data_IF_790812426140
#
_entry.id   IF_790812426140
#
_cell.length_a   1.000
_cell.length_b   1.000
_cell.length_c   1.000
_cell.angle_alpha   90.00
_cell.angle_beta   90.00
_cell.angle_gamma   90.00
#
_symmetry.space_group_name_H-M   'P 1'
#
loop_
_entity.id
_entity.type
_entity.pdbx_description
1 polymer ?
#
# COMPACT_ATOMS: atom_id res chain seq x y z
N UNK A 1 14.84 -39.69 15.21
CA UNK A 1 13.40 -39.19 15.10
C UNK A 1 12.98 -38.08 14.36
N UNK A 2 14.27 -37.56 13.84
CA UNK A 2 13.81 -36.33 13.79
C UNK A 2 13.68 -35.83 12.26
N UNK A 3 13.97 -37.01 11.31
CA UNK A 3 13.68 -36.94 9.61
C UNK A 3 12.15 -36.94 9.36
N UNK A 4 11.03 -37.03 10.65
CA UNK A 4 10.02 -37.55 10.02
C UNK A 4 8.94 -35.96 10.30
N UNK A 5 9.64 -35.27 10.92
CA UNK A 5 9.02 -33.71 11.03
C UNK A 5 9.60 -32.65 9.90
N UNK A 6 10.59 -32.85 9.52
CA UNK A 6 11.08 -32.06 8.28
C UNK A 6 9.94 -32.12 7.33
N UNK A 7 9.44 -33.50 7.16
CA UNK A 7 9.01 -34.30 5.63
C UNK A 7 7.17 -34.13 6.01
N UNK A 8 6.95 -33.40 6.98
CA UNK A 8 5.78 -32.75 7.09
C UNK A 8 5.21 -31.05 7.18
N UNK A 9 6.17 -30.90 7.30
CA UNK A 9 6.37 -28.95 7.26
C UNK A 9 6.49 -28.58 5.65
N UNK A 10 7.72 -29.20 4.87
CA UNK A 10 7.87 -29.26 3.50
C UNK A 10 7.13 -30.25 2.75
N UNK A 11 5.92 -31.34 3.16
CA UNK A 11 5.51 -31.45 2.36
C UNK A 11 4.06 -30.54 1.85
N UNK A 12 3.08 -29.44 2.65
CA UNK A 12 2.68 -28.57 2.46
C UNK A 12 3.05 -27.78 1.06
N UNK A 13 2.33 -27.65 0.42
CA UNK A 13 1.77 -26.83 -1.02
C UNK A 13 2.17 -25.29 -0.84
N UNK A 14 1.90 -25.23 0.44
CA UNK A 14 1.57 -23.61 1.13
C UNK A 14 3.12 -22.87 0.54
N UNK A 15 4.33 -23.21 1.05
CA UNK A 15 5.53 -22.34 0.62
C UNK A 15 5.67 -22.06 -0.41
N UNK A 16 5.52 -23.49 -1.30
CA UNK A 16 5.88 -23.36 -3.32
C UNK A 16 4.82 -22.23 -3.53
N UNK A 17 3.41 -22.22 -3.48
CA UNK A 17 2.19 -21.85 -3.87
C UNK A 17 2.36 -20.37 -3.47
N UNK A 18 3.05 -19.88 -1.63
CA UNK A 18 3.50 -18.38 -1.60
C UNK A 18 5.15 -17.71 -2.33
N UNK A 19 5.67 -18.50 -2.54
CA UNK A 19 6.65 -18.56 -3.48
C UNK A 19 6.70 -18.27 -4.54
N UNK A 20 5.59 -18.82 -5.20
CA UNK A 20 5.46 -18.53 -6.67
C UNK A 20 4.38 -17.18 -6.62
N UNK A 21 4.13 -17.10 -5.75
CA UNK A 21 2.98 -15.89 -5.73
C UNK A 21 3.47 -14.19 -5.34
N UNK A 22 4.70 -14.59 -4.81
CA UNK A 22 5.52 -13.80 -4.33
C UNK A 22 6.27 -13.34 -5.61
N UNK A 23 6.90 -14.15 -6.26
CA UNK A 23 7.41 -14.32 -7.48
C UNK A 23 6.89 -13.07 -8.49
N UNK A 24 5.13 -13.47 -8.74
CA UNK A 24 4.42 -12.88 -9.22
C UNK A 24 4.27 -11.51 -8.73
N UNK A 25 4.00 -11.22 -7.48
CA UNK A 25 3.73 -10.16 -6.88
C UNK A 25 4.87 -9.32 -7.39
N UNK A 26 6.31 -9.64 -7.58
CA UNK A 26 7.21 -8.73 -7.50
C UNK A 26 7.09 -8.04 -8.71
N UNK A 27 6.80 -8.69 -10.26
CA UNK A 27 6.59 -8.44 -10.72
C UNK A 27 6.13 -7.08 -11.42
N UNK A 28 4.36 -7.25 -10.34
CA UNK A 28 3.41 -6.44 -10.49
C UNK A 28 4.19 -5.32 -9.96
N UNK A 29 4.37 -5.61 -8.70
CA UNK A 29 5.37 -4.02 -7.76
C UNK A 29 6.16 -3.29 -8.68
N UNK A 30 6.90 -4.02 -9.24
CA UNK A 30 8.39 -3.26 -10.37
C UNK A 30 7.09 -2.61 -11.48
N UNK A 31 6.08 -3.30 -11.99
CA UNK A 31 5.47 -2.44 -13.19
C UNK A 31 5.01 -1.11 -12.55
N UNK A 32 4.83 -0.93 -11.30
CA UNK A 32 3.77 0.02 -11.19
C UNK A 32 4.99 0.93 -9.74
N UNK A 33 6.11 0.66 -9.80
CA UNK A 33 7.25 1.05 -9.26
C UNK A 33 7.44 1.83 -10.06
N UNK A 34 7.78 1.42 -11.35
CA UNK A 34 8.11 2.22 -12.87
C UNK A 34 7.35 3.08 -12.88
N UNK A 35 5.93 2.95 -13.44
CA UNK A 35 4.75 3.67 -13.27
C UNK A 35 4.64 5.33 -12.57
N UNK A 36 4.73 4.76 -11.47
CA UNK A 36 5.00 5.85 -10.61
C UNK A 36 6.11 6.59 -10.77
N UNK A 37 7.51 6.17 -10.45
CA UNK A 37 8.51 7.26 -11.41
C UNK A 37 8.18 7.94 -12.42
N UNK A 38 7.66 7.34 -13.88
CA UNK A 38 7.27 7.78 -15.19
C UNK A 38 6.49 8.32 -15.14
N UNK A 39 5.14 8.82 -14.19
CA UNK A 39 4.03 8.99 -14.10
C UNK A 39 4.17 10.59 -13.56
N UNK A 40 4.03 11.92 -14.07
CA UNK A 40 3.86 13.52 -13.61
C UNK A 40 2.28 13.53 -13.56
N UNK A 41 1.76 12.88 -13.28
CA UNK A 41 0.29 12.94 -13.10
C UNK A 41 -0.32 12.79 -11.61
N UNK A 42 0.96 12.26 -10.73
CA UNK A 42 0.49 12.52 -9.35
C UNK A 42 1.48 13.67 -8.69
N UNK A 43 0.26 14.40 -7.90
CA UNK A 43 0.92 15.48 -6.69
C UNK A 43 2.54 14.33 -6.47
N UNK A 44 3.17 15.56 -6.15
CA UNK A 44 4.69 15.00 -5.58
C UNK A 44 4.55 14.02 -4.32
N UNK A 45 3.50 14.55 -3.55
CA UNK A 45 3.70 14.30 -2.00
C UNK A 45 3.26 12.60 -2.07
N UNK A 46 1.84 12.30 -2.67
CA UNK A 46 0.87 11.29 -2.93
C UNK A 46 1.79 9.81 -3.64
N UNK A 47 3.02 10.32 -4.63
CA UNK A 47 3.85 9.40 -4.71
C UNK A 47 5.30 8.98 -4.04
N UNK A 48 5.40 10.71 -3.75
CA UNK A 48 6.38 9.83 -2.42
C UNK A 48 5.88 8.78 -1.67
N UNK A 49 4.56 9.13 -0.93
CA UNK A 49 4.07 8.34 -0.20
C UNK A 49 3.41 6.40 -0.98
N UNK A 50 2.95 6.89 -2.32
CA UNK A 50 2.92 5.43 -2.91
C UNK A 50 4.42 4.93 -2.99
N UNK A 51 5.58 5.22 -3.25
CA UNK A 51 6.59 4.41 -3.35
C UNK A 51 6.88 4.10 -2.05
N UNK A 52 6.33 4.67 -0.87
CA UNK A 52 6.56 3.91 0.33
C UNK A 52 5.50 2.66 0.39
N UNK A 53 4.62 2.59 -0.04
CA UNK A 53 3.60 1.58 -0.04
C UNK A 53 3.87 0.74 -1.02
N UNK A 54 5.17 0.28 -1.84
CA UNK A 54 5.38 0.03 -2.56
C UNK A 54 6.71 -0.73 -1.69
N UNK A 55 7.37 0.07 -1.79
CA UNK A 55 8.86 -0.47 -0.80
C UNK A 55 8.53 -1.73 0.45
N UNK A 56 7.92 -1.32 1.29
CA UNK A 56 6.89 -2.17 2.08
C UNK A 56 6.39 -3.73 2.06
N UNK A 57 5.80 -3.88 1.00
CA UNK A 57 5.68 -4.95 0.65
C UNK A 57 6.98 -5.94 -0.20
N UNK A 58 8.17 -5.10 -0.78
CA UNK A 58 9.79 -5.54 -1.02
C UNK A 58 9.96 -6.45 -0.01
N UNK A 59 10.10 -5.67 1.18
CA UNK A 59 10.77 -6.22 2.50
C UNK A 59 10.12 -7.32 2.48
N UNK A 60 8.72 -7.62 2.92
CA UNK A 60 7.97 -8.67 2.95
C UNK A 60 8.42 -9.61 2.38
N UNK A 61 8.50 -9.80 0.72
CA UNK A 61 8.72 -10.17 -0.04
C UNK A 61 10.33 -11.10 0.07
N UNK A 62 10.96 -9.83 0.02
CA UNK A 62 12.45 -10.10 0.02
C UNK A 62 12.66 -11.23 1.74
N UNK A 63 12.34 -10.80 2.60
CA UNK A 63 12.13 -11.60 4.15
C UNK A 63 11.82 -13.35 3.93
N UNK A 64 10.39 -13.05 2.74
CA UNK A 64 9.50 -14.56 2.54
C UNK A 64 10.65 -15.79 1.80
N UNK A 65 11.26 -15.02 0.26
CA UNK A 65 12.52 -15.50 -0.07
C UNK A 65 13.54 -16.13 0.96
N UNK A 66 13.94 -15.54 1.71
CA UNK A 66 15.15 -15.43 2.51
C UNK A 66 14.48 -17.14 3.38
N UNK A 67 13.68 -16.55 3.85
CA UNK A 67 12.98 -17.29 5.05
C UNK A 67 12.68 -19.28 4.39
N UNK A 68 12.55 -18.91 2.86
CA UNK A 68 11.95 -20.08 2.04
C UNK A 68 13.35 -20.73 1.99
N UNK A 69 14.77 -19.91 1.52
CA UNK A 69 15.70 -20.43 1.24
C UNK A 69 16.06 -21.72 2.41
N UNK A 70 16.34 -20.49 3.71
CA UNK A 70 16.55 -21.18 4.79
C UNK A 70 15.77 -22.51 5.15
N UNK A 71 14.95 -22.79 4.83
CA UNK A 71 13.84 -23.85 4.61
C UNK A 71 14.78 -24.79 3.52
N UNK A 72 14.84 -24.37 2.65
CA UNK A 72 15.36 -24.89 1.67
C UNK A 72 16.40 -26.08 1.49
N UNK A 73 17.56 -25.21 1.89
CA UNK A 73 18.70 -25.34 2.82
C UNK A 73 18.88 -26.88 3.50
N UNK A 74 18.07 -26.41 4.81
CA UNK A 74 17.61 -27.09 6.00
C UNK A 74 17.22 -28.75 5.29
N UNK A 75 16.22 -28.80 4.12
CA UNK A 75 15.90 -30.21 3.59
C UNK A 75 16.38 -30.67 2.41
N UNK A 76 17.69 -30.20 2.03
CA UNK A 76 18.58 -30.28 0.92
C UNK A 76 19.41 -30.79 1.60
N UNK A 77 20.23 -29.83 2.16
CA UNK A 77 21.42 -30.20 2.95
C UNK A 77 22.25 -30.52 4.17
N UNK A 78 20.44 -30.82 4.68
CA UNK A 78 20.76 -31.47 6.51
C UNK A 78 21.42 -30.66 6.95
N UNK A 79 21.83 -29.38 6.63
CA UNK A 79 22.89 -28.41 7.04
C UNK A 79 22.10 -26.88 7.62
N UNK A 80 22.62 -26.66 8.81
CA UNK A 80 22.22 -25.43 9.29
C UNK A 80 22.68 -23.97 8.88
N UNK A 81 23.32 -23.78 8.15
CA UNK A 81 24.27 -22.44 8.05
C UNK A 81 23.27 -21.12 7.44
N UNK A 82 22.34 -21.20 6.50
CA UNK A 82 21.38 -20.14 6.33
C UNK A 82 20.12 -20.96 7.15
N UNK A 83 20.27 -22.00 8.50
CA UNK A 83 19.24 -22.21 9.57
C UNK A 83 20.03 -21.17 10.80
N UNK A 84 20.85 -20.36 10.35
CA UNK A 84 21.66 -19.69 11.29
C UNK A 84 20.65 -18.90 12.37
N UNK A 85 20.80 -18.73 13.86
CA UNK A 85 20.07 -17.61 14.35
C UNK A 85 20.44 -16.58 13.85
N UNK A 86 21.35 -16.01 13.18
CA UNK A 86 21.73 -14.54 12.70
C UNK A 86 21.14 -14.48 11.45
N UNK A 87 20.59 -15.34 10.76
CA UNK A 87 19.77 -15.46 8.99
C UNK A 87 18.44 -15.04 9.30
N UNK A 88 17.67 -16.16 10.20
CA UNK A 88 16.56 -16.18 10.74
C UNK A 88 15.92 -14.69 11.73
N UNK A 89 16.84 -14.39 12.31
CA UNK A 89 16.85 -12.90 13.08
C UNK A 89 16.95 -11.79 11.89
N UNK A 90 17.39 -11.97 11.01
CA UNK A 90 17.68 -10.68 9.85
C UNK A 90 16.07 -10.78 9.19
N UNK A 91 15.92 -11.63 8.78
CA UNK A 91 14.75 -12.71 7.76
C UNK A 91 13.26 -11.81 8.36
N UNK A 92 12.88 -11.95 10.22
CA UNK A 92 12.05 -11.72 11.01
C UNK A 92 12.17 -10.19 10.93
N UNK A 93 13.47 -9.27 11.37
CA UNK A 93 13.24 -8.25 11.23
C UNK A 93 12.78 -7.44 10.06
N UNK A 94 13.21 -8.19 8.86
CA UNK A 94 13.05 -7.81 7.31
C UNK A 94 11.41 -7.82 7.49
N UNK A 95 10.61 -8.89 7.24
CA UNK A 95 9.14 -9.15 7.29
C UNK A 95 8.60 -8.45 8.10
N UNK A 96 9.02 -8.12 9.81
CA UNK A 96 8.06 -7.19 10.83
C UNK A 96 7.94 -5.79 10.64
N UNK A 97 9.17 -5.42 9.83
CA UNK A 97 9.34 -3.77 9.45
C UNK A 97 8.32 -3.87 8.10
N UNK A 98 8.53 -4.63 7.20
CA UNK A 98 7.46 -4.28 5.64
C UNK A 98 6.19 -4.84 6.20
N UNK A 99 5.88 -5.57 7.46
CA UNK A 99 4.26 -6.23 7.58
C UNK A 99 4.10 -4.80 8.40
N UNK A 100 4.07 -4.37 9.27
CA UNK A 100 4.47 -3.34 10.56
C UNK A 100 4.23 -1.88 9.60
N UNK A 101 4.66 -1.64 8.45
CA UNK A 101 5.20 -0.32 7.54
C UNK A 101 4.13 -0.60 6.40
N UNK A 102 3.58 -1.28 5.88
CA UNK A 102 2.96 -1.92 4.89
C UNK A 102 1.12 -1.35 5.52
N UNK A 103 1.18 -1.73 7.07
CA UNK A 103 -0.08 -1.88 7.83
C UNK A 103 0.20 -0.22 7.48
N UNK A 104 1.11 0.94 8.45
CA UNK A 104 1.30 1.89 8.85
C UNK A 104 1.29 3.19 7.53
N UNK A 105 1.73 2.82 6.46
CA UNK A 105 1.66 3.41 5.41
C UNK A 105 0.52 3.87 4.66
N UNK A 106 -0.54 3.09 4.79
CA UNK A 106 -1.81 3.13 4.72
C UNK A 106 -2.87 3.84 5.05
N UNK A 107 -2.84 4.25 6.31
CA UNK A 107 -3.39 5.88 6.94
C UNK A 107 -2.72 6.62 7.03
N UNK A 108 -1.16 6.93 6.74
CA UNK A 108 -0.29 7.72 6.16
C UNK A 108 -0.94 8.44 4.86
N UNK A 109 -1.06 7.73 3.77
CA UNK A 109 -1.89 8.04 2.80
C UNK A 109 -3.24 8.46 2.72
N UNK A 110 -4.74 8.14 3.21
CA UNK A 110 -5.49 7.94 4.19
C UNK A 110 -5.22 10.16 4.47
N UNK A 111 -4.22 10.11 5.30
CA UNK A 111 -4.31 11.84 6.28
C UNK A 111 -3.99 12.40 4.88
N UNK A 112 -3.38 11.82 4.21
CA UNK A 112 -2.32 12.66 3.36
C UNK A 112 -3.91 13.24 2.02
N UNK A 113 -4.55 12.41 2.03
CA UNK A 113 -5.51 12.82 0.86
C UNK A 113 -6.95 13.63 1.94
N UNK A 114 -7.01 13.06 3.10
CA UNK A 114 -8.16 14.14 3.92
C UNK A 114 -7.33 15.90 4.01
N UNK A 115 -5.93 15.88 4.24
CA UNK A 115 -5.47 17.11 4.12
C UNK A 115 -5.27 17.78 2.68
N UNK A 116 -5.35 17.02 1.90
CA UNK A 116 -5.84 17.42 0.47
C UNK A 116 -6.77 18.12 0.13
N UNK A 117 -7.77 16.64 0.40
CA UNK A 117 -9.27 17.43 0.36
C UNK A 117 -9.77 18.58 0.98
N UNK A 118 -9.19 19.25 2.67
CA UNK A 118 -9.48 20.01 3.60
C UNK A 118 -8.71 21.22 2.84
N UNK A 119 -7.82 21.07 2.22
CA UNK A 119 -6.82 22.43 1.85
C UNK A 119 -6.57 22.42 0.36
N UNK A 120 -8.23 21.83 -0.73
CA UNK A 120 -8.22 22.34 -1.70
C UNK A 120 -7.21 23.29 -2.22
N UNK A 121 -7.44 24.41 -1.95
CA UNK A 121 -7.40 25.73 -1.98
C UNK A 121 -5.77 26.40 -2.03
N UNK A 122 -5.08 26.02 -0.71
CA UNK A 122 -3.60 25.91 -0.65
C UNK A 122 -2.35 24.87 -0.93
N UNK A 123 -3.37 23.57 -1.23
CA UNK A 123 -2.60 22.33 -1.37
C UNK A 123 -1.57 22.34 -2.67
N UNK A 124 -1.74 23.17 -3.76
CA UNK A 124 -1.60 22.66 -5.15
C UNK A 124 0.49 23.51 -4.81
N UNK A 125 0.40 24.65 -3.66
CA UNK A 125 1.45 25.21 -4.09
C UNK A 125 2.62 24.60 -2.76
N UNK A 126 1.54 23.97 -2.20
CA UNK A 126 2.60 23.15 -0.76
C UNK A 126 3.47 21.89 -1.79
N UNK A 127 4.47 22.30 -1.60
CA UNK A 127 5.24 20.82 -2.75
C UNK A 127 6.74 20.83 -1.90
N UNK A 128 6.20 20.08 -0.82
CA UNK A 128 6.69 19.34 0.27
C UNK A 128 7.63 18.33 0.88
N UNK A 129 8.44 17.87 -0.71
CA UNK A 129 8.70 16.68 -0.83
C UNK A 129 9.83 16.16 0.98
N UNK A 130 10.35 17.10 1.19
CA UNK A 130 11.07 16.81 2.09
C UNK A 130 10.73 15.99 3.37
N UNK A 131 9.05 17.27 3.57
CA UNK A 131 8.39 16.95 4.65
C UNK A 131 7.92 15.58 4.39
N UNK A 132 7.32 14.97 3.28
CA UNK A 132 6.73 13.78 3.07
C UNK A 132 8.12 12.43 3.17
N UNK A 133 9.21 12.70 3.19
CA UNK A 133 10.37 11.62 3.26
C UNK A 133 10.59 12.15 4.95
N UNK A 134 10.66 13.41 5.09
CA UNK A 134 10.94 13.16 6.91
C UNK A 134 9.74 12.39 7.75
N UNK A 135 8.40 12.26 7.39
CA UNK A 135 7.33 11.46 7.91
C UNK A 135 7.46 10.26 7.50
N UNK A 136 7.96 9.90 5.88
CA UNK A 136 8.51 8.12 5.90
C UNK A 136 9.30 7.84 6.58
N UNK A 137 10.40 8.31 6.92
CA UNK A 137 11.59 7.70 7.64
C UNK A 137 11.36 8.07 9.17
N UNK A 138 10.95 9.10 9.91
CA UNK A 138 10.14 8.67 11.13
C UNK A 138 9.29 7.74 11.60
N UNK A 139 8.12 6.87 10.38
CA UNK A 139 7.68 5.64 10.56
C UNK A 139 8.33 4.43 10.20
N UNK A 140 9.35 4.52 9.48
CA UNK A 140 10.21 3.76 9.28
C UNK A 140 11.18 3.69 10.80
N UNK A 141 11.63 4.20 11.23
CA UNK A 141 12.69 4.35 12.57
C UNK A 141 11.69 4.03 13.98
N UNK A 142 10.93 4.69 14.13
CA UNK A 142 9.44 4.28 15.05
C UNK A 142 9.52 2.59 14.91
N UNK A 143 8.95 1.90 13.85
CA UNK A 143 8.85 0.50 13.84
C UNK A 143 9.75 -0.12 13.63
N UNK A 144 11.28 0.05 13.69
CA UNK A 144 12.34 -0.35 13.76
C UNK A 144 12.57 -0.36 14.93
N UNK A 145 12.87 0.75 15.93
CA UNK A 145 12.61 0.87 17.39
C UNK A 145 12.02 -0.06 18.15
N UNK A 146 10.68 0.05 17.85
CA UNK A 146 9.43 -1.15 18.58
C UNK A 146 10.26 -2.58 18.37
N UNK A 147 10.43 -2.71 16.74
CA UNK A 147 10.70 -4.62 16.77
C UNK A 147 12.35 -4.26 17.42
N UNK A 148 13.19 -3.72 17.37
CA UNK A 148 14.41 -3.53 18.06
C UNK A 148 14.32 -4.34 19.60
N UNK A 149 13.65 -3.38 20.46
CA UNK A 149 13.39 -3.19 21.81
C UNK A 149 12.38 -4.85 22.52
N UNK A 150 11.31 -5.13 21.21
CA UNK A 150 10.50 -6.09 21.79
C UNK A 150 11.38 -7.75 21.35
N UNK A 151 12.50 -7.48 20.60
CA UNK A 151 13.23 -8.89 20.04
C UNK A 151 13.60 -9.42 21.58
N UNK A 152 13.46 -10.13 22.25
CA UNK A 152 14.08 -10.49 23.47
C UNK A 152 15.70 -11.78 23.12
N UNK A 153 16.56 -11.19 23.71
CA UNK A 153 18.06 -11.51 23.58
C UNK A 153 18.12 -12.84 24.70
N UNK A 154 17.55 -13.13 25.49
CA UNK A 154 17.81 -14.06 26.28
C UNK A 154 18.26 -15.43 25.82
N UNK A 155 19.73 -16.07 25.85
CA UNK A 155 19.65 -17.35 25.46
C UNK A 155 18.96 -18.18 25.72
N UNK A 156 18.49 -18.36 27.10
CA UNK A 156 17.54 -19.70 27.41
C UNK A 156 16.24 -20.21 26.51
N UNK A 157 15.92 -19.19 25.38
CA UNK A 157 14.82 -19.65 24.18
C UNK A 157 15.01 -21.38 23.54
N UNK A 158 16.96 -21.49 23.83
CA UNK A 158 17.38 -22.50 22.32
C UNK A 158 17.34 -24.01 23.15
N UNK A 159 16.43 -24.58 23.94
CA UNK A 159 16.47 -25.73 24.21
C UNK A 159 15.66 -26.33 23.61
N UNK A 160 14.48 -25.82 23.16
CA UNK A 160 13.80 -26.34 21.92
C UNK A 160 14.32 -26.85 20.67
N UNK A 161 15.05 -27.86 20.54
CA UNK A 161 15.87 -28.38 19.58
C UNK A 161 15.42 -29.21 18.01
N UNK A 162 13.66 -29.17 18.02
CA UNK A 162 12.92 -30.12 17.62
C UNK A 162 12.16 -28.53 16.35
N UNK A 163 12.38 -27.72 16.43
CA UNK A 163 11.76 -27.03 15.50
C UNK A 163 13.17 -25.62 14.77
N UNK A 164 13.03 -25.44 13.07
CA UNK A 164 13.43 -24.74 12.54
C UNK A 164 13.80 -23.12 12.92
N UNK A 165 14.67 -22.83 13.37
CA UNK A 165 14.75 -21.01 14.19
C UNK A 165 14.06 -20.39 13.77
N UNK A 166 13.85 -20.08 12.34
CA UNK A 166 13.21 -18.98 11.35
C UNK A 166 11.44 -19.20 11.77
N UNK A 167 11.42 -20.10 12.03
CA UNK A 167 9.97 -20.73 12.49
C UNK A 167 9.46 -20.44 14.02
N UNK A 168 10.50 -20.71 14.74
CA UNK A 168 9.60 -20.68 16.30
C UNK A 168 10.62 -20.05 16.62
N UNK A 169 10.63 -18.25 16.56
CA UNK A 169 11.19 -17.28 17.36
C UNK A 169 9.80 -17.13 18.02
N UNK A 170 10.18 -16.91 19.39
CA UNK A 170 9.14 -16.99 20.54
C UNK A 170 9.31 -15.05 20.75
N UNK A 171 8.21 -14.93 20.34
CA UNK A 171 8.49 -13.14 19.96
C UNK A 171 7.68 -12.68 21.73
N UNK A 172 8.65 -12.18 22.70
CA UNK A 172 8.51 -12.15 24.01
C UNK A 172 7.52 -10.39 23.72
N UNK A 173 7.46 -10.10 22.50
CA UNK A 173 6.85 -8.89 22.58
C UNK A 173 5.75 -8.72 22.93
N UNK A 174 4.86 -8.24 23.30
CA UNK A 174 3.65 -8.13 23.86
C UNK A 174 3.05 -6.56 23.04
N UNK A 175 4.29 -6.09 23.21
CA UNK A 175 4.57 -4.43 22.55
C UNK A 175 4.28 -5.06 20.68
N UNK A 176 5.00 -5.74 20.49
CA UNK A 176 4.70 -5.64 19.03
C UNK A 176 3.14 -6.87 18.92
N UNK A 177 2.98 -7.64 19.33
CA UNK A 177 0.86 -7.76 18.87
C UNK A 177 0.29 -6.63 19.48
N UNK A 178 0.45 -5.91 20.63
CA UNK A 178 -0.46 -4.66 20.63
C UNK A 178 -0.43 -3.90 19.53
N UNK A 179 0.74 -3.49 19.41
CA UNK A 179 0.85 -2.66 17.90
C UNK A 179 0.18 -3.39 16.13
N UNK A 180 0.40 -4.07 16.59
CA UNK A 180 -0.03 -4.84 15.33
C UNK A 180 -1.98 -4.72 15.63
N UNK A 181 -2.07 -4.92 16.38
CA UNK A 181 -3.52 -4.75 16.89
C UNK A 181 -3.98 -3.57 16.40
N UNK A 182 -3.63 -2.51 17.26
CA UNK A 182 -3.72 -1.02 16.80
C UNK A 182 -3.58 -1.14 15.63
N UNK A 183 -2.72 -1.05 14.86
CA UNK A 183 -2.65 -0.92 13.21
C UNK A 183 -4.04 -1.23 12.21
N UNK A 184 -4.38 -2.75 12.76
CA UNK A 184 -5.26 -3.20 12.49
C UNK A 184 -6.54 -2.76 12.49
N UNK A 185 -6.73 -1.96 13.74
CA UNK A 185 -7.89 -0.84 14.02
C UNK A 185 -8.07 0.15 13.54
N UNK A 186 -7.00 0.66 13.16
CA UNK A 186 -6.50 2.22 12.39
C UNK A 186 -6.91 1.84 11.56
N UNK A 187 -6.27 1.19 11.16
CA UNK A 187 -6.85 0.54 9.37
C UNK A 187 -8.22 0.62 8.89
N UNK A 188 -8.95 -0.27 9.47
CA UNK A 188 -10.74 -0.15 9.19
C UNK A 188 -11.30 1.39 9.77
N UNK A 189 -10.48 2.16 10.84
CA UNK A 189 -10.98 3.35 10.50
C UNK A 189 -10.66 4.13 9.58
N UNK A 190 -9.54 4.20 9.10
CA UNK A 190 -9.20 5.17 8.12
C UNK A 190 -9.56 4.81 6.93
N UNK A 191 -9.94 3.60 6.44
CA UNK A 191 -10.85 2.63 5.23
C UNK A 191 -12.31 3.66 5.44
N UNK A 192 -12.84 3.64 6.19
CA UNK A 192 -13.96 4.12 6.79
C UNK A 192 -13.87 5.94 6.65
N UNK A 193 -13.21 6.65 7.21
CA UNK A 193 -12.48 7.83 6.99
C UNK A 193 -12.49 8.03 5.23
N UNK A 194 -11.74 6.84 4.80
CA UNK A 194 -11.15 7.51 2.89
C UNK A 194 -13.10 7.30 2.35
N UNK A 195 -14.15 6.55 2.80
CA UNK A 195 -15.14 6.36 2.18
C UNK A 195 -16.11 7.90 2.60
N UNK A 196 -15.79 8.13 3.75
CA UNK A 196 -16.52 9.09 4.30
C UNK A 196 -15.90 10.42 3.53
N UNK A 197 -14.78 10.56 3.25
CA UNK A 197 -13.90 11.53 2.63
C UNK A 197 -14.38 11.26 0.77
N UNK A 198 -14.45 10.42 -0.03
CA UNK A 198 -15.27 10.44 -1.15
C UNK A 198 -17.04 10.80 -0.94
N UNK A 199 -17.53 10.68 -0.28
CA UNK A 199 -19.09 11.25 0.03
C UNK A 199 -19.19 12.91 -0.03
N UNK A 200 -18.15 13.25 1.63
CA UNK A 200 -18.12 14.72 1.54
C UNK A 200 -17.32 15.52 0.11
N UNK A 201 -15.94 14.83 -0.38
CA UNK A 201 -15.70 15.83 -1.58
C UNK A 201 -16.78 15.68 -2.79
N UNK A 202 -17.80 14.60 -3.19
CA UNK A 202 -18.83 14.40 -4.40
C UNK A 202 -20.18 15.58 -3.60
N UNK A 203 -20.15 15.74 -2.56
CA UNK A 203 -20.98 17.22 -2.14
C UNK A 203 -20.49 18.39 -2.24
N UNK A 204 -19.27 18.22 -2.05
CA UNK A 204 -18.68 19.63 -2.08
C UNK A 204 -18.55 20.50 -3.63
N UNK A 205 -18.11 19.02 -4.03
CA UNK A 205 -18.09 19.18 -6.10
C UNK A 205 -19.48 19.54 -6.59
N UNK A 206 -20.87 19.02 -5.77
CA UNK A 206 -22.54 19.32 -6.33
C UNK A 206 -22.82 20.53 -5.83
N UNK A 207 -22.01 21.28 -4.63
CA UNK A 207 -22.70 22.25 -4.37
C UNK A 207 -21.64 23.56 -4.86
N UNK A 208 -20.77 22.63 -5.30
CA UNK A 208 -19.72 24.33 -6.47
C UNK A 208 -20.43 24.38 -7.79
N UNK A 209 -21.20 23.53 -7.77
CA UNK A 209 -21.44 23.76 -9.44
C UNK A 209 -22.64 24.57 -9.73
N UNK A 210 -23.77 24.63 -8.50
CA UNK A 210 -24.53 25.93 -8.69
C UNK A 210 -24.40 27.53 -8.67
N UNK A 211 -23.30 27.42 -7.84
CA UNK A 211 -22.56 28.65 -7.62
C UNK A 211 -21.94 29.11 -8.78
N UNK A 212 -22.39 30.41 -9.91
CA UNK A 212 -21.43 31.19 -11.28
C UNK A 212 -20.78 32.14 -10.86
N UNK A 213 -20.20 32.05 -9.61
CA UNK A 213 -18.95 33.22 -9.68
C UNK A 213 -17.51 32.44 -10.20
N UNK A 214 -16.95 33.38 -11.32
CA UNK A 214 -15.49 33.19 -12.11
C UNK A 214 -14.56 32.86 -11.20
N UNK A 215 -14.33 33.00 -9.78
CA UNK A 215 -12.91 32.21 -9.01
C UNK A 215 -13.57 30.63 -8.92
N UNK A 216 -14.48 30.28 -9.06
CA UNK A 216 -15.23 28.88 -8.51
C UNK A 216 -14.50 28.23 -9.70
N UNK A 217 -14.31 28.71 -10.77
CA UNK A 217 -13.56 27.44 -12.23
C UNK A 217 -12.40 26.68 -11.41
N UNK A 218 -11.52 27.34 -11.18
CA UNK A 218 -10.21 26.71 -10.50
C UNK A 218 -10.82 25.68 -9.41
N UNK A 219 -11.59 26.23 -8.55
CA UNK A 219 -11.56 25.48 -7.30
C UNK A 219 -12.38 24.09 -7.52
N UNK A 220 -13.52 24.22 -8.81
CA UNK A 220 -14.34 23.34 -8.72
C UNK A 220 -13.26 22.07 -9.68
N UNK A 221 -12.26 22.36 -10.55
CA UNK A 221 -11.31 21.59 -11.19
C UNK A 221 -10.26 20.66 -10.60
N UNK A 222 -9.94 21.49 -8.88
CA UNK A 222 -9.04 21.08 -7.79
C UNK A 222 -9.84 20.11 -7.30
N UNK A 223 -10.79 20.28 -6.91
CA UNK A 223 -11.77 19.45 -6.13
C UNK A 223 -12.38 17.91 -7.30
N UNK A 224 -12.26 18.25 -8.24
CA UNK A 224 -12.54 17.32 -9.34
C UNK A 224 -11.54 16.48 -9.55
N UNK A 225 -10.49 16.86 -9.84
CA UNK A 225 -9.42 16.11 -9.78
C UNK A 225 -8.77 15.19 -8.46
N UNK A 226 -9.27 15.74 -7.58
CA UNK A 226 -9.00 15.23 -6.14
C UNK A 226 -10.17 13.66 -5.94
N UNK A 227 -11.31 14.27 -6.66
CA UNK A 227 -12.17 13.30 -6.32
C UNK A 227 -11.86 12.41 -7.62
N UNK A 228 -11.64 12.35 -8.98
CA UNK A 228 -11.14 11.45 -9.56
C UNK A 228 -10.26 10.49 -9.40
N UNK A 229 -9.16 11.00 -8.35
CA UNK A 229 -8.20 10.73 -8.07
C UNK A 229 -8.34 9.20 -6.68
N UNK A 230 -9.05 9.93 -6.02
CA UNK A 230 -9.92 9.54 -4.87
C UNK A 230 -10.64 7.87 -5.36
N UNK A 231 -11.56 8.30 -6.48
CA UNK A 231 -12.36 7.36 -6.82
C UNK A 231 -11.18 6.19 -7.47
N UNK A 232 -9.89 6.40 -7.49
CA UNK A 232 -9.56 5.34 -8.87
C UNK A 232 -8.78 4.68 -7.54
N UNK A 233 -8.36 5.37 -6.48
CA UNK A 233 -7.99 4.81 -5.32
C UNK A 233 -8.71 3.81 -4.47
N UNK A 234 -10.12 3.54 -4.22
CA UNK A 234 -11.30 3.41 -4.07
C UNK A 234 -11.01 1.81 -4.15
N UNK A 235 -11.04 0.91 -5.43
CA UNK A 235 -10.30 -0.17 -5.33
C UNK A 235 -9.39 -0.84 -4.57
N UNK A 236 -8.80 0.34 -4.07
CA UNK A 236 -6.95 -0.20 -3.17
C UNK A 236 -7.59 -0.19 -1.98
N UNK A 237 -8.29 0.77 -1.51
CA UNK A 237 -8.61 0.89 -0.41
C UNK A 237 -9.62 -0.63 -0.03
N UNK A 238 -10.47 -0.85 -0.82
CA UNK A 238 -11.36 -1.59 -0.46
C UNK A 238 -11.03 -2.97 -0.21
N UNK A 239 -9.86 -3.43 -1.19
CA UNK A 239 -9.08 -4.39 -1.50
C UNK A 239 -8.18 -4.70 0.17
N UNK A 240 -7.56 -3.76 0.65
CA UNK A 240 -7.06 -3.42 1.90
C UNK A 240 -7.67 -3.69 2.74
N UNK A 241 -8.89 -3.23 2.71
CA UNK A 241 -10.05 -3.35 3.82
C UNK A 241 -10.12 -5.18 4.06
N UNK A 242 -10.66 -5.40 3.08
CA UNK A 242 -11.02 -6.52 2.95
C UNK A 242 -9.77 -7.62 3.73
N UNK A 243 -8.37 -7.50 2.98
CA UNK A 243 -7.37 -8.36 3.41
C UNK A 243 -7.13 -8.01 4.97
N UNK A 244 -7.39 -6.93 5.55
CA UNK A 244 -6.88 -6.31 6.68
C UNK A 244 -7.88 -6.74 8.09
N UNK A 245 -9.25 -6.93 7.68
CA UNK A 245 -10.30 -8.00 8.32
C UNK A 245 -10.07 -9.34 8.35
N UNK A 246 -9.87 -10.09 7.06
CA UNK A 246 -9.39 -11.46 7.00
C UNK A 246 -8.29 -11.35 7.85
N UNK A 247 -7.15 -10.66 7.77
CA UNK A 247 -6.16 -11.38 8.58
C UNK A 247 -6.15 -10.82 9.86
N UNK A 248 -7.13 -9.75 10.07
CA UNK A 248 -7.67 -10.12 11.82
C UNK A 248 -8.08 -11.18 12.19
N UNK A 249 -9.25 -11.54 11.31
CA UNK A 249 -9.52 -12.82 12.03
C UNK A 249 -8.79 -14.15 12.04
N UNK A 250 -7.82 -13.89 11.14
CA UNK A 250 -6.81 -14.90 11.23
C UNK A 250 -6.36 -14.88 12.52
N UNK A 251 -5.59 -13.71 12.80
CA UNK A 251 -4.82 -13.56 14.03
C UNK A 251 -6.06 -13.81 15.30
N UNK A 252 -6.68 -13.55 15.40
CA UNK A 252 -7.63 -13.81 16.64
C UNK A 252 -7.98 -15.59 16.62
N UNK A 253 -8.25 -16.18 15.42
CA UNK A 253 -8.24 -17.63 15.48
C UNK A 253 -7.15 -17.94 16.23
N UNK A 254 -5.89 -17.55 15.77
CA UNK A 254 -4.33 -17.96 16.07
C UNK A 254 -4.19 -17.41 17.42
N UNK A 255 -4.37 -16.34 18.18
CA UNK A 255 -4.38 -16.21 19.63
C UNK A 255 -5.64 -17.17 20.29
N UNK A 256 -6.62 -17.51 19.79
CA UNK A 256 -7.82 -18.47 20.59
C UNK A 256 -6.95 -19.39 20.83
N UNK A 257 -6.16 -20.24 19.44
CA UNK A 257 -5.26 -21.70 19.82
C UNK A 257 -3.83 -21.31 21.10
N UNK A 258 -3.60 -19.68 20.64
CA UNK A 258 -2.39 -19.88 21.66
C UNK A 258 -3.43 -19.64 23.09
N UNK A 259 -3.92 -19.55 23.56
CA UNK A 259 -4.41 -19.13 25.02
C UNK A 259 -4.69 -20.55 25.96
N UNK A 260 -4.81 -21.86 25.19
CA UNK A 260 -5.23 -23.13 25.59
C UNK A 260 -3.87 -23.39 26.49
N UNK A 261 -3.83 -23.58 27.92
CA UNK A 261 -3.18 -24.03 29.35
C UNK A 261 -2.32 -25.51 29.17
N UNK A 262 -3.19 -25.78 28.15
CA UNK A 262 -2.20 -27.55 27.86
C UNK A 262 -2.29 -27.78 26.19
N UNK A 263 -1.50 -27.31 25.47
CA UNK A 263 -1.63 -27.31 24.41
C UNK A 263 -0.51 -28.89 23.98
N UNK A 264 -1.70 -29.56 23.12
CA UNK A 264 -1.15 -30.65 22.20
C UNK A 264 -0.04 -30.33 21.32
N UNK A 265 0.39 -31.18 20.80
CA UNK A 265 1.74 -30.73 19.38
C UNK A 265 0.96 -30.15 18.29
N UNK A 266 0.24 -30.76 18.04
CA UNK A 266 -1.57 -30.65 16.66
C UNK A 266 -1.88 -29.37 16.73
N UNK A 267 -2.45 -28.82 17.93
CA UNK A 267 -2.48 -27.70 18.47
C UNK A 267 -1.41 -26.66 17.99
N UNK A 268 -0.26 -26.81 17.81
CA UNK A 268 0.98 -26.57 17.35
C UNK A 268 1.19 -26.20 15.81
N UNK A 269 1.21 -26.95 15.36
CA UNK A 269 1.00 -27.13 14.24
C UNK A 269 -0.25 -26.90 12.95
N UNK A 270 -1.09 -26.60 13.72
CA UNK A 270 -2.24 -26.45 13.00
C UNK A 270 -2.29 -25.00 13.25
N UNK A 271 -1.58 -24.30 14.34
CA UNK A 271 -1.52 -23.07 14.39
C UNK A 271 -0.32 -22.32 13.34
N UNK A 272 0.68 -23.23 13.16
CA UNK A 272 1.59 -22.45 12.38
C UNK A 272 0.94 -22.38 10.86
N UNK A 273 -0.17 -23.14 10.36
CA UNK A 273 -0.64 -23.61 9.21
C UNK A 273 -1.66 -22.30 9.17
N UNK A 274 -2.49 -21.89 10.41
CA UNK A 274 -3.59 -20.99 10.24
C UNK A 274 -2.68 -19.41 10.08
N UNK A 275 -1.31 -19.57 10.44
CA UNK A 275 -0.43 -18.16 10.09
C UNK A 275 -0.53 -18.04 9.35
N UNK A 276 -0.10 -19.15 8.46
CA UNK A 276 0.38 -18.58 7.16
C UNK A 276 -0.63 -18.62 6.16
N UNK A 277 -1.76 -18.92 6.31
CA UNK A 277 -3.01 -17.96 5.60
C UNK A 277 -2.87 -16.69 5.18
N UNK A 278 -2.51 -15.75 5.92
CA UNK A 278 -2.30 -14.44 6.58
C UNK A 278 -1.46 -14.06 5.64
N UNK A 279 -0.61 -15.18 5.17
CA UNK A 279 0.39 -14.83 4.31
C UNK A 279 0.11 -15.06 2.65
N UNK A 280 -0.69 -15.85 2.62
CA UNK A 280 -1.39 -15.76 1.13
C UNK A 280 -2.62 -14.40 1.17
N UNK A 281 -3.20 -14.24 1.87
CA UNK A 281 -3.89 -12.99 1.90
C UNK A 281 -3.21 -11.67 1.16
N UNK A 282 -1.71 -11.57 2.00
CA UNK A 282 -1.25 -10.77 1.49
C UNK A 282 -0.49 -10.41 0.07
N UNK A 283 -0.27 -11.72 -0.26
CA UNK A 283 0.66 -12.05 -1.47
C UNK A 283 -0.48 -11.51 -2.52
N UNK A 284 -1.88 -12.04 -2.68
CA UNK A 284 -3.02 -11.79 -3.03
C UNK A 284 -3.29 -10.28 -2.79
N UNK A 285 -3.12 -9.83 -2.15
CA UNK A 285 -3.08 -7.99 -1.64
C UNK A 285 -1.99 -7.31 -2.87
N UNK A 286 -1.02 -7.82 -2.38
CA UNK A 286 -0.09 -7.66 -3.60
C UNK A 286 0.43 -7.75 -5.01
N UNK A 287 -0.47 -9.08 -5.71
CA UNK A 287 -0.99 -8.81 -7.10
C UNK A 287 -1.85 -7.69 -6.92
N UNK A 288 -3.10 -7.88 -6.67
CA UNK A 288 -4.10 -7.26 -6.73
C UNK A 288 -3.97 -5.61 -6.98
N UNK A 289 -3.54 -5.08 -5.95
CA UNK A 289 -3.64 -3.67 -5.43
C UNK A 289 -2.36 -2.40 -6.88
N UNK A 290 -1.51 -3.33 -6.78
CA UNK A 290 -0.62 -2.66 -8.11
C UNK A 290 -1.34 -2.87 -9.44
N UNK A 291 -2.00 -4.09 -10.07
CA UNK A 291 -2.99 -4.35 -10.59
C UNK A 291 -3.84 -3.92 -11.15
N UNK A 292 -4.70 -3.33 -10.48
CA UNK A 292 -6.45 -2.45 -10.14
C UNK A 292 -5.76 -1.05 -10.43
N UNK A 293 -4.54 -1.19 -9.57
CA UNK A 293 -4.24 0.46 -9.60
C UNK A 293 -3.58 0.96 -10.66
N UNK A 294 -2.81 0.07 -11.14
CA UNK A 294 -2.14 0.65 -12.81
C UNK A 294 -3.19 0.51 -14.01
N UNK A 295 -4.04 -0.04 -13.65
CA UNK A 295 -5.45 -0.50 -14.99
C UNK A 295 -6.14 0.91 -14.86
N UNK A 296 -6.85 1.10 -13.33
CA UNK A 296 -7.16 2.31 -13.33
C UNK A 296 -6.86 3.43 -13.85
N UNK A 297 -5.40 3.92 -13.13
CA UNK A 297 -4.66 5.23 -13.92
C UNK A 297 -4.14 5.32 -14.88
N UNK A 298 -4.02 4.29 -15.45
CA UNK A 298 -3.79 4.09 -17.06
C UNK A 298 -5.13 4.89 -18.13
N UNK A 299 -6.08 4.11 -17.45
CA UNK A 299 -7.58 4.64 -18.11
C UNK A 299 -7.69 6.18 -17.68
N UNK A 300 -7.53 6.78 -16.57
CA UNK A 300 -7.26 8.04 -16.21
C UNK A 300 -6.30 9.06 -17.54
N UNK A 301 -4.80 8.63 -16.90
CA UNK A 301 -4.06 9.14 -18.14
C UNK A 301 -4.44 8.88 -19.63
N UNK A 302 -5.11 8.29 -19.89
CA UNK A 302 -5.64 8.17 -21.64
C UNK A 302 -6.71 8.96 -21.81
N UNK A 303 -7.44 8.91 -20.97
CA UNK A 303 -8.77 10.17 -20.94
C UNK A 303 -8.44 11.85 -21.12
N UNK A 304 -7.01 11.47 -19.88
CA UNK A 304 -6.47 13.42 -20.06
C UNK A 304 -5.93 13.37 -21.78
N UNK A 305 -5.50 12.47 -22.52
CA UNK A 305 -4.30 12.52 -23.49
C UNK A 305 -5.95 12.88 -24.74
N UNK A 306 -6.77 12.15 -24.40
CA UNK A 306 -7.74 12.07 -25.35
C UNK A 306 -8.85 13.26 -25.34
N UNK A 307 -8.33 13.90 -24.11
CA UNK A 307 -9.32 15.38 -23.90
C UNK A 307 -8.37 16.63 -24.36
N UNK A 308 -6.91 16.62 -24.62
CA UNK A 308 -6.07 17.47 -25.19
C UNK A 308 -5.71 17.49 -26.53
N UNK A 309 -6.54 15.91 -27.27
CA UNK A 309 -6.20 15.98 -28.44
C UNK A 309 -7.47 16.57 -29.61
N UNK A 310 -8.40 16.65 -28.21
CA UNK A 310 -9.83 17.53 -28.69
C UNK A 310 -9.68 18.68 -28.84
N UNK A 311 -8.76 19.03 -28.49
CA UNK A 311 -7.83 20.76 -28.14
C UNK A 311 -7.63 20.97 -29.29
N UNK A 312 -7.35 20.90 -30.90
CA UNK A 312 -7.24 20.99 -31.52
C UNK A 312 -7.62 22.79 -31.93
N UNK A 313 -6.22 23.60 -31.97
CA UNK A 313 -6.84 25.08 -32.02
C UNK A 313 -7.40 24.69 -33.76
N UNK A 314 -8.58 25.07 -34.18
CA UNK A 314 -9.34 25.12 -34.95
C UNK A 314 -9.15 26.37 -35.40
N UNK A 315 -7.97 26.32 -36.55
CA UNK A 315 -7.51 27.39 -37.47
C UNK A 315 -8.53 27.84 -38.20
N UNK A 316 -8.77 28.96 -37.40
CA UNK A 316 -9.71 29.86 -38.10
C UNK A 316 -9.00 30.86 -39.01
N UNK A 317 -8.95 29.87 -40.24
CA UNK A 317 -8.34 30.96 -41.43
C UNK A 317 -9.45 32.44 -41.28
N UNK A 318 -8.50 33.74 -40.46
CA UNK A 318 -8.64 34.70 -40.41
C UNK A 318 -8.57 35.63 -41.91
N UNK A 319 -10.00 35.12 -42.19
CA UNK A 319 -9.86 35.86 -43.85
C UNK A 319 -10.92 36.84 -43.60
N UNK A 320 -10.70 37.97 -43.34
CA UNK A 320 -11.03 39.29 -43.27
C UNK A 320 -12.40 39.06 -44.29
N UNK A 321 -13.69 39.53 -43.49
CA UNK A 321 -14.39 40.69 -43.52
C UNK A 321 -15.50 41.00 -42.16
N UNK A 322 -14.68 42.17 -41.95
CA UNK A 322 -15.55 42.92 -40.75
C UNK A 322 -16.96 42.84 -41.46
N UNK A 323 -18.17 42.92 -40.47
CA UNK A 323 -19.27 43.33 -40.06
C UNK A 323 -19.65 42.88 -39.12
N UNK A 324 -19.76 43.32 -37.91
CA UNK A 324 -20.91 43.35 -36.50
C UNK A 324 -21.55 42.89 -36.38
N UNK A 325 -21.75 41.76 -35.24
CA UNK A 325 -22.89 41.40 -34.94
C UNK A 325 -21.77 40.73 -33.43
N UNK A 326 -21.76 41.55 -32.43
CA UNK A 326 -21.43 41.02 -31.23
C UNK A 326 -22.39 40.12 -30.64
N UNK A 327 -21.86 38.90 -31.06
CA UNK A 327 -22.24 37.34 -30.32
C UNK A 327 -21.13 36.92 -29.48
N UNK A 328 -21.60 36.75 -28.18
CA UNK A 328 -20.88 37.06 -27.27
C UNK A 328 -20.50 35.33 -27.57
N UNK A 329 -19.08 34.94 -27.69
CA UNK A 329 -18.79 33.26 -28.04
C UNK A 329 -17.93 33.18 -26.77
N UNK A 330 -18.91 32.29 -26.08
CA UNK A 330 -18.87 31.31 -24.82
C UNK A 330 -17.68 30.54 -25.42
N UNK A 331 -16.60 31.21 -25.02
CA UNK A 331 -15.77 30.63 -25.33
C UNK A 331 -15.55 29.34 -24.05
N UNK A 332 -15.53 27.96 -24.70
CA UNK A 332 -16.17 26.93 -23.93
C UNK A 332 -14.87 26.92 -22.77
N UNK A 333 -15.24 26.54 -21.83
CA UNK A 333 -14.79 27.05 -20.30
C UNK A 333 -13.63 26.01 -20.35
N UNK A 334 -13.64 24.86 -20.83
CA UNK A 334 -12.54 23.76 -21.39
C UNK A 334 -10.96 24.61 -21.60
N UNK A 335 -11.86 25.52 -23.00
CA UNK A 335 -10.02 25.77 -23.90
C UNK A 335 -9.14 27.29 -22.91
N UNK A 336 -10.05 27.94 -21.98
CA UNK A 336 -9.97 29.08 -21.41
C UNK A 336 -9.10 28.12 -19.90
N UNK A 337 -9.11 27.14 -19.57
CA UNK A 337 -8.36 26.12 -18.73
C UNK A 337 -7.25 25.36 -18.99
N UNK A 338 -7.48 24.52 -20.33
CA UNK A 338 -6.12 24.49 -21.08
C UNK A 338 -5.20 25.64 -21.14
N UNK A 339 -5.38 26.88 -21.94
CA UNK A 339 -4.53 27.41 -21.78
C UNK A 339 -3.72 27.87 -21.22
N UNK A 340 -4.55 28.19 -19.58
CA UNK A 340 -3.73 28.38 -18.24
C UNK A 340 -3.21 26.75 -17.57
N UNK A 341 -3.36 25.98 -17.96
CA UNK A 341 -2.59 24.75 -17.67
C UNK A 341 -1.33 24.56 -18.24
N UNK A 342 -1.41 24.73 -19.60
CA UNK A 342 -0.44 24.66 -20.85
C UNK A 342 0.43 25.86 -19.73
N UNK A 343 0.29 26.91 -18.91
CA UNK A 343 1.08 27.71 -18.71
C UNK A 343 1.80 27.49 -17.38
N UNK A 344 1.61 26.28 -16.69
CA UNK A 344 1.84 25.38 -15.48
C UNK A 344 3.05 24.23 -15.80
N UNK A 345 2.88 23.77 -16.94
CA UNK A 345 3.84 22.98 -16.99
C UNK A 345 5.26 22.93 -17.90
N UNK A 346 5.39 24.06 -18.44
CA UNK A 346 6.00 24.46 -18.60
C UNK A 346 7.12 25.44 -17.51
#
# INVERSE_FOLDING_TARGET
STAGYYKFIFCNVFPIVETVGNAISLIFLIIFFKHLIVSNHYHLNIRIFMIGFVIYPLFIIVARFLIFLGLLEGKIFSSTYLGSEKYCMVSFFTLKIGSLGFNSIFYTITAERIIASVRYKTYENEKSAILCIGILLVQYLGIFMTIFVSVDRTPESQNNQLLIPCLVQKINGTAIVVLTYTFYVMNILFSVAYIILIIVNNRLYKRSSSNSLGNILSMKYQILENLQFLKALLPCIIIFLIATIVTTIIVLCYWSLIKKPNRSKEDIFSGIEISQLKDIVFTTSFILIPLITNHKLNKLVRFSRKKRNKILPSNSKCIGHINTIEKSTKLNENEVYFKQFKKQWN
#
